data_IF_820637833050
#
_entry.id   IF_820637833050
#
_cell.length_a   1.000
_cell.length_b   1.000
_cell.length_c   1.000
_cell.angle_alpha   90.00
_cell.angle_beta   90.00
_cell.angle_gamma   90.00
#
_symmetry.space_group_name_H-M   'P 1'
#
loop_
_entity.id
_entity.type
_entity.pdbx_description
1 polymer ?
#
# COMPACT_ATOMS: atom_id res chain seq x y z
N UNK A 1 13.42 18.83 34.52
CA UNK A 1 13.13 17.98 34.57
C UNK A 1 13.47 16.92 33.37
N UNK A 2 14.81 16.35 32.59
CA UNK A 2 14.51 15.78 31.08
C UNK A 2 13.90 14.43 31.03
N UNK A 3 13.31 14.02 30.78
CA UNK A 3 12.94 12.32 30.26
C UNK A 3 13.30 12.10 28.54
N UNK A 4 14.16 11.60 28.28
CA UNK A 4 14.43 10.80 26.78
C UNK A 4 13.09 10.05 26.26
N UNK A 5 13.54 10.41 24.92
CA UNK A 5 13.27 9.17 24.01
C UNK A 5 13.89 9.19 22.49
N UNK A 6 15.13 8.46 23.03
CA UNK A 6 16.10 8.26 22.05
C UNK A 6 15.28 7.48 20.57
N UNK A 7 15.39 7.61 19.77
CA UNK A 7 14.75 7.00 18.61
C UNK A 7 16.32 6.46 18.03
N UNK A 8 15.86 5.56 17.62
CA UNK A 8 17.42 4.49 17.27
C UNK A 8 18.01 4.68 15.50
N UNK A 9 18.97 5.30 15.58
CA UNK A 9 19.94 5.03 14.13
C UNK A 9 20.04 3.33 13.69
N UNK A 10 19.53 2.96 12.70
CA UNK A 10 20.13 2.05 12.07
C UNK A 10 20.29 2.27 11.31
N UNK A 11 21.29 3.17 10.87
CA UNK A 11 22.33 3.20 9.43
C UNK A 11 23.44 1.86 9.06
N UNK A 12 22.84 1.42 8.77
CA UNK A 12 23.77 0.13 9.02
C UNK A 12 24.42 -0.01 7.25
N UNK A 13 25.65 0.71 7.36
CA UNK A 13 26.87 0.64 6.48
C UNK A 13 26.94 -0.58 5.17
N UNK A 14 26.60 -0.51 4.26
CA UNK A 14 27.35 -1.45 2.98
C UNK A 14 27.83 -0.51 1.83
N UNK A 15 29.11 0.34 2.36
CA UNK A 15 30.20 0.91 1.53
C UNK A 15 31.13 0.26 1.47
N UNK A 16 30.98 -1.14 0.62
CA UNK A 16 32.22 -1.49 0.30
C UNK A 16 32.35 -1.85 -1.34
N UNK A 17 33.31 -1.19 -2.07
CA UNK A 17 34.01 -1.72 -3.30
C UNK A 17 33.78 -2.01 -4.54
N UNK A 18 33.70 -1.43 -5.88
CA UNK A 18 33.09 -1.68 -7.01
C UNK A 18 33.52 -3.41 -7.35
N UNK A 19 33.02 -3.59 -8.14
CA UNK A 19 33.23 -4.81 -9.49
C UNK A 19 32.70 -4.29 -10.55
N UNK A 20 33.30 -3.77 -11.92
CA UNK A 20 32.58 -3.26 -12.89
C UNK A 20 32.21 -4.52 -13.79
N UNK A 21 30.77 -5.08 -12.92
CA UNK A 21 30.21 -6.09 -13.92
C UNK A 21 29.48 -5.28 -15.06
N UNK A 22 29.71 -6.47 -16.29
CA UNK A 22 28.51 -6.29 -17.52
C UNK A 22 26.93 -5.86 -16.76
N UNK A 23 26.47 -4.95 -17.71
CA UNK A 23 25.43 -3.73 -16.82
C UNK A 23 24.22 -5.06 -16.65
N UNK A 24 24.36 -5.98 -15.78
CA UNK A 24 22.94 -7.05 -15.47
C UNK A 24 21.85 -6.18 -14.65
N UNK A 25 20.61 -6.82 -15.33
CA UNK A 25 19.55 -5.60 -14.67
C UNK A 25 18.84 -6.28 -13.89
N UNK A 26 18.54 -7.58 -13.46
CA UNK A 26 18.52 -8.58 -12.19
C UNK A 26 19.02 -9.30 -12.50
N UNK A 27 19.89 -9.73 -11.02
CA UNK A 27 20.41 -11.30 -10.70
C UNK A 27 20.13 -11.99 -9.51
N UNK A 28 20.25 -12.72 -9.13
CA UNK A 28 20.40 -13.53 -7.90
C UNK A 28 21.26 -12.78 -6.72
N UNK A 29 20.62 -12.64 -5.41
CA UNK A 29 21.41 -11.67 -4.33
C UNK A 29 21.20 -9.90 -4.96
N UNK A 30 20.37 -9.20 -6.14
CA UNK A 30 20.56 -7.92 -5.97
C UNK A 30 19.42 -7.20 -4.96
N UNK A 31 19.70 -6.74 -4.03
CA UNK A 31 18.85 -5.83 -3.08
C UNK A 31 18.37 -4.57 -3.90
N UNK A 32 16.96 -4.43 -4.21
CA UNK A 32 15.78 -3.44 -4.98
C UNK A 32 15.72 -2.97 -3.91
N UNK A 33 15.67 -1.75 -3.83
CA UNK A 33 14.75 0.09 -3.32
C UNK A 33 14.22 0.45 -4.41
N UNK A 34 12.99 0.71 -4.49
CA UNK A 34 12.12 1.86 -4.90
C UNK A 34 11.87 2.75 -3.84
N UNK A 35 11.45 4.16 -4.60
CA UNK A 35 10.63 5.30 -3.97
C UNK A 35 9.89 6.12 -4.81
N UNK A 36 8.56 6.01 -4.50
CA UNK A 36 7.63 6.82 -5.54
C UNK A 36 6.48 7.32 -4.99
N UNK A 37 5.93 7.98 -6.24
CA UNK A 37 4.29 7.99 -5.47
C UNK A 37 2.96 6.94 -5.62
N UNK A 38 2.60 6.76 -4.70
CA UNK A 38 1.92 5.52 -5.04
C UNK A 38 0.33 6.05 -4.34
N UNK A 39 -1.12 5.91 -5.34
CA UNK A 39 -2.39 6.00 -5.15
C UNK A 39 -2.91 4.63 -5.14
N UNK A 40 -4.03 4.94 -3.88
CA UNK A 40 -4.44 3.96 -3.83
C UNK A 40 -6.26 4.50 -4.32
N UNK A 41 -6.76 3.43 -5.22
CA UNK A 41 -7.87 3.92 -5.39
C UNK A 41 -8.80 2.59 -5.42
N UNK A 42 -9.52 2.89 -4.46
CA UNK A 42 -10.84 2.01 -3.55
C UNK A 42 -11.69 1.63 -4.83
N UNK A 43 -12.07 -0.03 -4.62
CA UNK A 43 -13.70 -0.28 -5.55
C UNK A 43 -14.11 -0.74 -4.54
N UNK A 44 -14.82 0.22 -3.90
CA UNK A 44 -16.02 -0.01 -2.44
C UNK A 44 -16.88 -0.53 -2.87
N UNK A 45 -17.61 -1.65 -1.73
CA UNK A 45 -19.01 -1.78 -2.22
C UNK A 45 -19.61 -2.37 -0.29
N UNK A 46 -20.45 -1.88 -0.74
CA UNK A 46 -21.02 -2.41 1.10
C UNK A 46 -22.79 -2.61 1.03
N UNK A 47 -23.15 -3.07 2.17
CA UNK A 47 -24.81 -2.75 2.57
C UNK A 47 -25.12 -1.47 2.18
N UNK A 48 -26.63 -1.12 1.97
CA UNK A 48 -27.20 0.16 1.91
C UNK A 48 -26.73 0.67 3.77
N UNK A 49 -26.21 1.58 3.86
CA UNK A 49 -25.89 2.20 5.18
C UNK A 49 -27.57 2.81 5.82
N UNK A 50 -28.01 2.90 6.75
CA UNK A 50 -28.99 3.44 7.02
C UNK A 50 -30.42 3.55 5.89
N UNK A 51 -30.00 3.24 4.92
CA UNK A 51 -31.73 3.04 4.06
C UNK A 51 -31.31 4.23 3.14
N UNK A 52 -29.80 5.10 3.25
CA UNK A 52 -29.83 6.00 1.95
C UNK A 52 -28.74 5.40 0.90
N UNK A 53 -27.32 5.17 1.32
CA UNK A 53 -26.58 4.94 0.33
C UNK A 53 -25.48 3.62 0.65
N UNK A 54 -24.76 3.05 -0.35
CA UNK A 54 -23.63 2.16 0.00
C UNK A 54 -22.33 3.66 0.51
N UNK A 55 -21.08 3.00 1.12
CA UNK A 55 -20.35 3.91 1.32
C UNK A 55 -19.43 4.26 0.74
N UNK A 56 -19.15 5.30 -0.12
CA UNK A 56 -17.87 5.54 -0.99
C UNK A 56 -16.62 6.32 -0.56
N UNK A 57 -15.60 5.73 -0.87
CA UNK A 57 -14.38 6.00 -0.75
C UNK A 57 -13.61 6.84 -1.64
N UNK A 58 -12.60 8.22 -1.14
CA UNK A 58 -11.58 8.32 -2.44
C UNK A 58 -10.73 8.00 -2.14
N UNK A 59 -10.07 8.54 -3.39
CA UNK A 59 -8.59 7.84 -3.70
C UNK A 59 -7.68 8.81 -2.92
N UNK A 60 -6.44 8.24 -2.27
CA UNK A 60 -5.49 8.92 -1.82
C UNK A 60 -3.96 8.62 -2.68
N UNK A 61 -3.59 9.78 -2.83
CA UNK A 61 -1.52 9.44 -2.96
C UNK A 61 -0.87 9.54 -2.07
N UNK A 62 -0.06 8.93 -2.17
CA UNK A 62 1.18 8.51 -0.38
C UNK A 62 2.74 8.63 -1.47
N UNK A 63 3.39 8.68 -0.35
CA UNK A 63 4.69 8.27 -0.65
C UNK A 63 5.06 6.32 -0.64
N UNK A 64 5.52 6.01 -1.58
CA UNK A 64 5.58 4.26 -1.48
C UNK A 64 7.27 4.04 -1.63
N UNK A 65 7.45 2.95 -1.01
CA UNK A 65 8.74 2.71 -0.60
C UNK A 65 8.19 1.16 -1.28
N UNK A 66 9.20 0.47 -2.49
CA UNK A 66 9.56 -1.24 -1.81
C UNK A 66 10.99 -1.69 -1.85
N UNK A 67 10.74 -2.44 -0.84
CA UNK A 67 12.12 -3.36 -0.63
C UNK A 67 11.78 -4.68 -1.21
N UNK A 68 12.95 -4.86 -2.76
CA UNK A 68 12.77 -6.18 -3.44
C UNK A 68 14.24 -6.52 -2.58
N UNK A 69 14.39 -8.11 -2.60
CA UNK A 69 15.44 -8.88 -2.96
C UNK A 69 14.97 -10.43 -4.20
N UNK A 70 15.89 -10.28 -4.57
CA UNK A 70 16.56 -11.27 -5.87
C UNK A 70 16.64 -12.81 -5.55
N UNK A 71 15.98 -13.40 -5.09
CA UNK A 71 16.05 -14.61 -5.11
C UNK A 71 17.29 -15.42 -5.92
N UNK A 72 16.62 -14.86 -7.13
CA UNK A 72 17.32 -15.96 -8.30
C UNK A 72 17.40 -15.12 -9.41
N UNK A 73 17.94 -14.90 -10.69
CA UNK A 73 17.68 -13.77 -11.59
C UNK A 73 16.25 -13.65 -12.07
N UNK A 74 15.08 -14.22 -11.85
CA UNK A 74 14.32 -13.93 -12.39
C UNK A 74 12.82 -14.03 -10.68
N UNK A 75 13.51 -14.72 -9.91
CA UNK A 75 12.34 -15.04 -8.78
C UNK A 75 13.30 -13.71 -7.56
N UNK A 76 11.91 -13.22 -7.25
CA UNK A 76 12.33 -12.00 -5.96
C UNK A 76 11.41 -12.30 -5.35
N UNK A 77 11.40 -11.47 -3.97
CA UNK A 77 10.40 -11.04 -3.05
C UNK A 77 10.46 -9.51 -2.62
N UNK A 78 9.03 -9.56 -2.41
CA UNK A 78 9.06 -7.48 -2.35
C UNK A 78 8.17 -7.06 -1.20
N UNK A 79 8.40 -6.34 -0.55
CA UNK A 79 7.79 -6.01 0.42
C UNK A 79 7.58 -4.49 -0.15
N UNK A 80 6.13 -3.81 -0.12
CA UNK A 80 5.49 -2.94 -0.39
C UNK A 80 5.28 -1.78 1.23
N UNK A 81 6.08 -0.89 1.52
CA UNK A 81 5.59 -0.18 2.21
C UNK A 81 4.78 1.57 1.88
N UNK A 82 4.19 2.46 2.62
CA UNK A 82 3.66 3.74 2.20
C UNK A 82 3.52 4.21 3.80
N UNK A 83 3.96 5.75 3.43
CA UNK A 83 3.47 6.92 4.11
C UNK A 83 1.69 6.52 4.39
N UNK A 84 1.48 6.62 5.69
CA UNK A 84 -0.34 6.77 6.12
C UNK A 84 -1.34 7.09 5.09
N UNK A 85 -1.91 6.03 4.27
CA UNK A 85 -2.96 6.73 3.46
C UNK A 85 -4.42 7.79 4.38
N UNK A 86 -4.89 8.22 3.87
CA UNK A 86 -6.00 9.11 4.51
C UNK A 86 -7.16 9.15 3.24
N UNK A 87 -8.60 8.70 3.47
CA UNK A 87 -9.77 8.88 2.83
C UNK A 87 -10.56 9.30 3.64
N UNK A 88 -11.12 10.48 2.98
CA UNK A 88 -12.79 10.43 3.21
C UNK A 88 -13.88 9.46 2.67
N UNK A 89 -14.43 8.86 3.88
CA UNK A 89 -15.61 8.19 4.15
C UNK A 89 -17.06 9.12 3.22
N UNK A 90 -17.89 9.21 2.42
CA UNK A 90 -18.54 9.43 1.69
C UNK A 90 -20.08 8.18 1.97
N UNK A 91 -21.39 9.38 1.66
CA UNK A 91 -22.55 8.74 1.98
C UNK A 91 -23.83 9.30 1.44
N UNK A 92 -23.81 9.02 0.13
CA UNK A 92 -24.76 9.45 -1.09
C UNK A 92 -24.66 10.85 -0.94
N UNK A 93 -26.02 11.30 -0.57
CA UNK A 93 -26.64 12.88 -0.79
C UNK A 93 -25.72 13.06 0.33
N UNK A 94 -25.91 12.86 1.56
CA UNK A 94 -25.03 13.27 2.92
C UNK A 94 -23.35 13.69 2.43
N UNK A 95 -22.73 13.39 1.07
CA UNK A 95 -21.72 13.64 1.26
C UNK A 95 -20.48 13.08 2.33
N UNK A 96 -19.16 13.59 2.69
CA UNK A 96 -18.33 13.46 3.69
C UNK A 96 -18.81 13.15 4.90
N UNK A 97 -18.91 12.12 5.54
CA UNK A 97 -19.46 11.32 6.72
C UNK A 97 -18.47 11.34 7.92
N UNK A 98 -17.26 10.37 7.58
CA UNK A 98 -16.17 10.46 8.10
C UNK A 98 -14.34 10.58 7.26
N UNK A 99 -14.02 10.73 8.25
CA UNK A 99 -12.16 10.05 7.54
C UNK A 99 -11.57 9.13 8.17
N UNK A 100 -10.83 7.88 7.77
CA UNK A 100 -9.99 7.20 8.22
C UNK A 100 -8.65 7.23 7.79
N UNK A 101 -7.55 6.44 8.61
CA UNK A 101 -5.77 6.09 7.62
C UNK A 101 -6.11 4.84 7.81
N UNK A 102 -4.93 4.68 6.92
CA UNK A 102 -4.99 3.39 6.47
C UNK A 102 -2.75 2.74 6.53
N UNK A 103 -2.32 1.75 6.95
CA UNK A 103 -1.11 1.21 6.46
C UNK A 103 -1.54 -0.24 5.92
N UNK A 104 -1.22 -0.23 4.68
CA UNK A 104 -1.27 -1.69 3.68
C UNK A 104 -0.28 -1.88 3.83
N UNK A 105 0.93 -2.60 4.26
CA UNK A 105 1.88 -3.46 4.22
C UNK A 105 1.23 -4.33 3.06
N UNK A 106 2.61 -4.88 2.12
CA UNK A 106 1.79 -6.07 1.39
C UNK A 106 3.53 -6.91 0.79
N UNK A 107 3.32 -7.76 0.98
CA UNK A 107 4.32 -8.28 0.70
C UNK A 107 3.95 -9.54 -0.25
N UNK A 108 4.59 -9.93 -1.12
CA UNK A 108 4.90 -10.62 -2.47
C UNK A 108 5.85 -11.21 -2.75
N UNK A 109 6.10 -12.43 -3.71
CA UNK A 109 6.71 -12.81 -4.12
C UNK A 109 6.61 -12.48 -5.93
N UNK A 110 7.85 -12.09 -6.60
CA UNK A 110 7.92 -11.68 -8.06
C UNK A 110 8.15 -13.21 -8.85
N UNK A 111 7.63 -12.92 -9.99
CA UNK A 111 8.61 -13.56 -11.09
C UNK A 111 8.86 -12.47 -12.44
N UNK A 112 9.86 -11.97 -12.70
CA UNK A 112 10.59 -11.26 -13.51
C UNK A 112 10.65 -12.08 -14.54
N UNK A 113 10.29 -11.93 -15.59
CA UNK A 113 10.04 -11.94 -17.37
C UNK A 113 11.43 -11.52 -18.00
N UNK A 114 12.31 -12.29 -18.91
CA UNK A 114 13.64 -11.77 -19.50
C UNK A 114 14.85 -12.61 -18.98
N UNK A 115 15.65 -12.29 -19.07
CA UNK A 115 17.13 -12.62 -18.94
C UNK A 115 18.13 -11.44 -17.86
N UNK A 116 18.60 -11.53 -17.34
CA UNK A 116 19.86 -10.81 -16.45
C UNK A 116 20.21 -9.87 -16.93
N UNK A 117 20.28 -9.61 -18.54
CA UNK A 117 20.59 -8.60 -19.59
C UNK A 117 19.67 -8.18 -19.95
N UNK A 118 18.49 -8.42 -19.53
CA UNK A 118 17.29 -7.41 -20.22
C UNK A 118 16.81 -6.01 -19.53
N UNK A 119 17.05 -5.05 -20.35
CA UNK A 119 16.60 -3.72 -19.99
C UNK A 119 15.93 -3.39 -18.90
N UNK A 120 14.23 -3.83 -20.47
CA UNK A 120 13.01 -3.84 -19.48
C UNK A 120 13.04 -4.83 -19.40
N UNK A 121 12.44 -5.17 -18.06
CA UNK A 121 11.75 -6.45 -17.28
C UNK A 121 10.55 -6.05 -16.67
N UNK A 122 9.59 -6.52 -17.71
CA UNK A 122 8.44 -6.97 -17.23
C UNK A 122 8.31 -8.21 -15.98
N UNK A 123 7.21 -8.24 -15.02
CA UNK A 123 7.18 -8.89 -14.18
C UNK A 123 5.54 -8.84 -13.23
N UNK A 124 5.36 -10.35 -12.98
CA UNK A 124 3.95 -9.90 -11.85
C UNK A 124 4.55 -10.90 -10.97
N UNK A 125 3.44 -10.58 -9.63
CA UNK A 125 3.72 -10.68 -8.34
C UNK A 125 2.10 -11.18 -8.08
N UNK A 126 2.39 -12.27 -6.73
CA UNK A 126 1.12 -12.37 -5.83
C UNK A 126 1.53 -12.64 -4.54
N UNK A 127 0.32 -12.05 -3.31
CA UNK A 127 1.34 -12.45 -2.17
C UNK A 127 0.27 -12.32 -1.43
N UNK A 128 0.13 -11.35 0.27
CA UNK A 128 -0.65 -11.15 1.14
C UNK A 128 -0.66 -9.49 1.25
N UNK A 129 -1.45 -9.46 1.40
CA UNK A 129 -1.93 -7.88 2.22
C UNK A 129 -2.10 -7.53 3.79
N UNK A 130 -1.55 -7.00 4.11
CA UNK A 130 -2.23 -6.65 5.42
C UNK A 130 -2.58 -4.94 5.75
N UNK A 131 -3.86 -4.91 5.98
CA UNK A 131 -4.60 -3.86 6.21
C UNK A 131 -4.84 -3.01 7.65
N UNK A 132 -4.06 -2.39 8.45
CA UNK A 132 -4.51 -1.68 9.49
C UNK A 132 -5.27 0.21 9.49
N UNK A 133 -6.28 0.04 9.92
CA UNK A 133 -6.80 0.88 10.32
C UNK A 133 -6.88 1.92 11.11
N UNK A 134 -6.70 3.64 11.15
CA UNK A 134 -6.31 3.65 12.11
C UNK A 134 -7.39 5.54 11.91
N UNK A 135 -7.23 6.34 13.12
CA UNK A 135 -7.27 8.03 13.29
C UNK A 135 -8.28 7.84 12.53
N UNK A 136 -9.59 6.72 13.02
CA UNK A 136 -10.71 7.15 12.70
C UNK A 136 -11.90 8.29 13.06
N UNK A 137 -12.66 8.99 12.31
CA UNK A 137 -13.37 10.10 13.03
C UNK A 137 -14.51 10.11 12.12
N UNK A 138 -15.62 10.60 12.72
CA UNK A 138 -16.80 11.42 12.10
C UNK A 138 -16.53 12.56 11.95
N UNK A 139 -16.84 13.43 10.76
CA UNK A 139 -16.93 14.71 10.70
C UNK A 139 -18.31 15.16 11.35
N UNK A 140 -18.27 16.46 12.30
CA UNK A 140 -19.08 17.05 13.11
C UNK A 140 -20.57 17.02 13.23
N UNK A 141 -20.84 17.57 11.38
CA UNK A 141 -22.00 16.80 11.07
C UNK A 141 -22.55 15.53 11.31
N UNK A 142 -21.55 14.68 10.96
CA UNK A 142 -22.25 12.97 11.48
C UNK A 142 -22.68 12.72 12.58
N UNK A 143 -21.10 13.46 13.77
CA UNK A 143 -21.59 13.40 15.45
C UNK A 143 -22.89 14.20 15.53
N UNK A 144 -23.37 15.03 15.50
CA UNK A 144 -24.95 15.88 15.47
C UNK A 144 -25.96 15.14 14.66
N UNK A 145 -25.49 14.36 13.87
CA UNK A 145 -26.77 12.92 13.73
C UNK A 145 -26.68 12.25 14.47
N UNK A 146 -25.85 11.93 15.63
CA UNK A 146 -25.72 10.92 16.60
C UNK A 146 -24.81 9.80 15.93
N UNK A 147 -24.00 9.98 15.44
CA UNK A 147 -22.62 8.49 14.82
C UNK A 147 -21.29 8.97 15.30
N UNK A 148 -21.11 7.99 16.03
CA UNK A 148 -20.52 7.91 17.39
C UNK A 148 -19.47 6.92 16.89
N UNK A 149 -17.72 7.02 18.10
CA UNK A 149 -17.49 5.38 17.99
C UNK A 149 -17.22 4.71 16.57
N UNK A 150 -16.57 5.29 15.79
CA UNK A 150 -16.03 4.94 14.53
C UNK A 150 -14.97 4.49 14.74
N UNK A 151 -14.66 2.59 14.55
CA UNK A 151 -13.16 2.05 14.03
C UNK A 151 -13.76 1.30 12.89
N UNK A 152 -12.35 0.37 12.41
CA UNK A 152 -12.81 -0.18 11.26
C UNK A 152 -11.71 -1.45 11.40
N UNK A 153 -11.85 -2.42 11.49
CA UNK A 153 -11.33 -4.01 11.77
C UNK A 153 -10.06 -3.94 10.74
N UNK A 154 -9.28 -4.78 11.41
CA UNK A 154 -7.90 -4.46 10.50
C UNK A 154 -8.25 -6.05 9.24
N UNK A 155 -7.63 -5.97 8.11
CA UNK A 155 -7.74 -6.64 7.09
C UNK A 155 -6.52 -7.76 6.53
N UNK A 156 -7.05 -8.58 6.24
CA UNK A 156 -5.93 -9.40 5.77
C UNK A 156 -6.60 -10.12 4.45
N UNK A 157 -5.80 -10.04 3.20
CA UNK A 157 -6.25 -10.40 2.23
C UNK A 157 -5.49 -10.97 1.34
N UNK A 158 -5.59 -11.48 0.00
CA UNK A 158 -4.71 -11.61 -1.39
C UNK A 158 -4.23 -10.27 -1.58
N UNK A 159 -2.90 -10.24 -2.15
CA UNK A 159 -2.42 -9.29 -3.12
C UNK A 159 -2.50 -9.78 -4.58
N UNK A 160 -2.29 -9.13 -5.83
CA UNK A 160 -1.30 -9.42 -6.54
C UNK A 160 -0.83 -7.73 -7.68
N UNK A 161 0.09 -8.31 -8.29
CA UNK A 161 0.75 -7.20 -8.64
C UNK A 161 1.50 -7.65 -10.07
N UNK A 162 1.39 -6.48 -10.95
CA UNK A 162 2.16 -6.57 -12.36
C UNK A 162 2.73 -5.67 -12.62
N UNK A 163 4.24 -5.65 -12.91
CA UNK A 163 5.13 -4.11 -13.02
C UNK A 163 5.87 -4.63 -14.33
N UNK A 164 6.80 -3.07 -14.46
CA UNK A 164 7.92 -3.25 -15.29
C UNK A 164 8.87 -2.44 -14.83
N UNK A 165 9.96 -2.98 -14.83
CA UNK A 165 11.11 -2.48 -14.50
C UNK A 165 12.24 -2.04 -15.65
N UNK A 166 12.56 -0.43 -15.88
CA UNK A 166 13.66 -0.04 -16.86
C UNK A 166 14.59 -0.13 -16.00
N UNK A 167 15.62 -0.54 -16.31
CA UNK A 167 17.15 0.12 -16.20
C UNK A 167 18.13 0.86 -17.11
N UNK A 168 18.08 2.25 -16.30
CA UNK A 168 18.47 3.15 -16.68
C UNK A 168 19.98 2.99 -17.27
N UNK A 169 20.59 2.50 -16.06
CA UNK A 169 22.22 1.92 -15.81
C UNK A 169 21.82 0.66 -14.98
N UNK A 170 23.79 0.17 -14.65
CA UNK A 170 23.93 -0.72 -13.68
C UNK A 170 22.74 -0.53 -12.23
N UNK A 171 22.50 0.95 -11.65
CA UNK A 171 22.21 0.72 -10.66
C UNK A 171 20.98 1.02 -10.41
N UNK A 172 20.47 2.33 -11.34
CA UNK A 172 19.31 3.08 -11.58
C UNK A 172 18.35 2.55 -12.65
N UNK A 173 17.22 2.23 -11.75
CA UNK A 173 16.22 1.61 -12.99
C UNK A 173 14.61 2.94 -12.28
N UNK A 174 13.72 2.75 -13.31
CA UNK A 174 12.52 3.47 -13.14
C UNK A 174 11.59 2.32 -13.14
N UNK A 175 10.31 2.16 -12.29
CA UNK A 175 9.49 1.30 -11.79
C UNK A 175 7.98 1.77 -12.30
N UNK A 176 7.19 0.82 -13.11
CA UNK A 176 5.95 1.45 -13.04
C UNK A 176 4.92 -0.21 -12.84
N UNK A 177 4.09 -0.10 -11.93
CA UNK A 177 3.46 -1.20 -11.44
C UNK A 177 2.02 -0.97 -10.97
N UNK A 178 1.09 -1.90 -10.89
CA UNK A 178 -0.56 -1.81 -11.04
C UNK A 178 -0.74 -3.26 -9.50
N UNK A 179 -1.18 -2.93 -8.56
CA UNK A 179 -1.61 -4.07 -7.91
C UNK A 179 -3.16 -4.06 -7.63
N UNK A 180 -3.64 -5.39 -7.19
CA UNK A 180 -4.91 -5.98 -6.64
C UNK A 180 -4.68 -6.17 -5.47
N UNK A 181 -5.53 -5.88 -4.24
CA UNK A 181 -5.38 -6.11 -2.97
C UNK A 181 -7.08 -6.59 -2.43
N UNK A 182 -6.97 -7.46 -2.26
CA UNK A 182 -8.46 -8.00 -1.17
C UNK A 182 -8.50 -7.29 0.05
N UNK A 183 -9.46 -6.25 0.47
CA UNK A 183 -8.91 -5.85 1.51
C UNK A 183 -10.88 -5.66 2.26
N UNK A 184 -11.26 -6.52 3.13
CA UNK A 184 -12.37 -6.62 3.95
C UNK A 184 -12.36 -6.14 5.05
N UNK A 185 -13.33 -4.86 5.46
CA UNK A 185 -13.25 -4.50 6.79
C UNK A 185 -14.62 -4.29 7.55
N UNK A 186 -14.96 -4.85 8.95
CA UNK A 186 -16.17 -4.07 9.86
C UNK A 186 -15.78 -2.80 10.28
N UNK A 187 -16.59 -1.81 9.46
CA UNK A 187 -17.05 -0.47 9.86
C UNK A 187 -17.85 -0.86 11.25
N UNK A 188 -17.54 -0.44 12.29
CA UNK A 188 -18.43 -0.32 13.68
C UNK A 188 -18.64 1.07 13.91
N UNK A 189 -19.73 1.41 14.23
CA UNK A 189 -20.20 2.73 14.85
C UNK A 189 -21.47 2.51 15.74
N UNK A 190 -21.11 3.50 16.34
CA UNK A 190 -22.48 3.78 17.19
C UNK A 190 -23.65 4.60 16.07
N UNK A 191 -24.76 4.42 16.17
CA UNK A 191 -26.33 5.13 15.37
C UNK A 191 -27.14 5.69 16.64
N UNK A 192 -27.56 6.51 17.17
CA UNK A 192 -28.25 6.95 18.17
C UNK A 192 -28.37 5.90 19.58
N UNK A 193 -27.37 5.65 19.72
CA UNK A 193 -26.58 4.93 20.84
C UNK A 193 -26.64 3.14 20.78
N UNK A 194 -27.17 2.89 19.40
CA UNK A 194 -27.48 1.28 19.17
C UNK A 194 -25.94 1.26 18.14
N UNK A 195 -25.26 -0.10 18.78
CA UNK A 195 -24.07 -0.75 18.08
C UNK A 195 -24.30 -0.96 16.60
N UNK A 196 -23.78 -0.51 15.38
CA UNK A 196 -24.04 -1.05 14.24
C UNK A 196 -22.57 -1.62 13.70
N UNK A 197 -22.34 -2.80 13.22
CA UNK A 197 -21.38 -3.19 12.15
C UNK A 197 -21.86 -3.52 10.76
N UNK A 198 -20.90 -2.80 9.88
CA UNK A 198 -21.01 -2.85 8.34
C UNK A 198 -20.27 -3.88 7.60
N UNK A 199 -19.93 -4.93 6.79
CA UNK A 199 -19.25 -5.39 6.49
C UNK A 199 -18.85 -4.64 5.35
N UNK A 200 -17.66 -4.20 5.03
CA UNK A 200 -17.42 -3.58 3.70
C UNK A 200 -16.33 -3.88 2.68
N UNK A 201 -15.97 -4.36 1.78
CA UNK A 201 -15.27 -4.46 0.63
C UNK A 201 -14.58 -3.32 0.23
N UNK A 202 -13.32 -2.68 0.09
CA UNK A 202 -12.23 -1.86 -0.57
C UNK A 202 -11.78 -2.57 -1.64
N UNK A 203 -11.21 -3.31 -1.58
CA UNK A 203 -10.64 -3.85 -2.80
C UNK A 203 -10.05 -2.92 -3.74
N UNK A 204 -9.41 -2.35 -3.45
CA UNK A 204 -8.53 -1.34 -3.95
C UNK A 204 -7.58 -2.00 -5.56
N UNK A 205 -7.81 -1.13 -6.51
CA UNK A 205 -6.18 -1.01 -7.13
C UNK A 205 -5.22 0.00 -7.11
N UNK A 206 -4.64 -0.23 -6.91
CA UNK A 206 -3.08 0.19 -6.62
C UNK A 206 -2.11 0.77 -7.50
N UNK A 207 -1.84 2.08 -7.84
CA UNK A 207 -0.60 2.21 -8.81
C UNK A 207 0.41 2.80 -8.47
N UNK A 208 1.44 2.14 -9.34
CA UNK A 208 2.68 3.18 -8.35
C UNK A 208 4.01 3.39 -9.69
N UNK A 209 4.38 4.60 -9.66
CA UNK A 209 5.78 5.15 -10.61
C UNK A 209 6.80 5.15 -9.56
N UNK A 210 8.01 4.49 -9.20
CA UNK A 210 8.94 4.71 -8.80
C UNK A 210 10.13 5.06 -9.78
N UNK A 211 11.05 5.40 -8.69
CA UNK A 211 12.88 5.53 -9.10
C UNK A 211 13.13 4.46 -7.93
N UNK A 212 14.14 3.65 -8.69
CA UNK A 212 14.74 2.51 -7.95
C UNK A 212 16.58 2.25 -8.20
N UNK A 213 16.89 2.11 -6.88
CA UNK A 213 18.13 1.81 -6.86
C UNK A 213 18.57 0.58 -6.51
N UNK A 214 19.65 -0.29 -7.09
CA UNK A 214 19.81 -1.57 -7.32
C UNK A 214 21.38 -1.93 -6.59
N UNK A 215 21.53 -2.53 -5.29
CA UNK A 215 22.81 -2.97 -4.61
C UNK A 215 23.38 -3.89 -4.75
#
# INVERSE_FOLDING_TARGET
MNKKLTLGLVAAGLLSAGVSSVAVAHQAGDIIFRAGAVMVSPDESSPVVAGIAEFGVDDNTQLGLNFGYMITDNWGVELLAATPFSHDVSLGALGKIAETKHLPPTLVAQYYFGDAQSKLRPYVGVGVNFTNFFDNDFTQEAKDLGLDNLSLSTSWGFAAQVGLDYNINKDWLVNASVWYADISTDVNFTLGGDAVSIDTDINPWVYMVSVGYKF
#
